data_IF_837420494446
#
_entry.id   IF_837420494446
#
_cell.length_a   1.000
_cell.length_b   1.000
_cell.length_c   1.000
_cell.angle_alpha   90.00
_cell.angle_beta   90.00
_cell.angle_gamma   90.00
#
_symmetry.space_group_name_H-M   'P 1'
#
loop_
_entity.id
_entity.type
_entity.pdbx_description
1 polymer ?
#
# COMPACT_ATOMS: atom_id res chain seq x y z
N UNK A 1 -0.78 -4.84 -2.97
CA UNK A 1 -0.57 -3.86 -1.48
C UNK A 1 -1.23 -4.77 -0.41
N UNK A 2 -0.05 -5.20 0.31
CA UNK A 2 -0.13 -6.00 0.86
C UNK A 2 -0.98 -5.52 2.25
N UNK A 3 -1.90 -6.33 3.24
CA UNK A 3 -2.54 -6.13 4.12
C UNK A 3 -1.84 -5.82 5.58
N UNK A 4 -1.63 -4.72 6.47
CA UNK A 4 -1.03 -4.99 7.41
C UNK A 4 -0.41 -5.91 8.02
N UNK A 5 -1.78 -6.94 8.34
CA UNK A 5 -1.37 -8.26 9.07
C UNK A 5 -0.25 -8.82 8.10
N UNK A 6 -0.14 -9.31 6.80
CA UNK A 6 0.65 -9.74 6.48
C UNK A 6 2.12 -8.74 6.15
N UNK A 7 2.35 -7.83 5.72
CA UNK A 7 3.62 -7.26 6.08
C UNK A 7 3.86 -7.49 7.51
N UNK A 8 3.18 -7.23 8.77
CA UNK A 8 3.71 -7.52 10.13
C UNK A 8 4.36 -9.14 10.06
N UNK A 9 3.53 -9.73 9.22
CA UNK A 9 4.24 -11.21 9.53
C UNK A 9 5.41 -11.62 8.67
N UNK A 10 5.42 -10.64 7.29
CA UNK A 10 6.80 -10.64 6.66
C UNK A 10 8.00 -10.32 7.43
N UNK A 11 7.45 -9.16 7.96
CA UNK A 11 8.46 -8.52 9.34
C UNK A 11 9.22 -9.23 10.00
N UNK A 12 8.24 -9.86 10.39
CA UNK A 12 8.51 -11.17 11.85
C UNK A 12 9.48 -11.83 11.22
N UNK A 13 9.30 -12.85 9.61
CA UNK A 13 9.90 -13.85 9.15
C UNK A 13 11.38 -13.44 9.06
N UNK A 14 11.81 -11.86 8.13
CA UNK A 14 12.35 -11.51 7.73
C UNK A 14 13.72 -11.32 9.18
N UNK A 15 12.80 -10.58 10.52
CA UNK A 15 13.32 -10.42 11.33
C UNK A 15 14.25 -12.01 12.30
N UNK A 16 13.68 -13.14 12.10
CA UNK A 16 14.59 -14.07 12.68
C UNK A 16 14.82 -14.88 11.11
N UNK A 17 15.43 -14.36 10.32
CA UNK A 17 16.06 -14.93 9.41
C UNK A 17 17.55 -13.98 9.74
N UNK A 18 17.32 -12.88 9.93
CA UNK A 18 18.20 -11.87 10.30
C UNK A 18 18.98 -12.18 11.60
N UNK A 19 18.40 -12.54 12.43
CA UNK A 19 18.63 -13.13 13.75
C UNK A 19 19.06 -14.42 13.64
N UNK A 20 19.26 -15.56 12.51
CA UNK A 20 19.77 -16.99 12.63
C UNK A 20 20.95 -16.38 11.45
N UNK A 21 20.96 -15.59 10.49
CA UNK A 21 22.39 -15.65 9.95
C UNK A 21 23.22 -14.87 10.72
N UNK A 22 23.20 -13.61 11.13
CA UNK A 22 23.78 -12.80 12.23
C UNK A 22 24.52 -13.67 13.04
N UNK A 23 23.74 -14.75 13.80
CA UNK A 23 24.11 -16.04 14.92
C UNK A 23 25.33 -16.79 13.97
N UNK A 24 25.06 -16.92 12.69
CA UNK A 24 25.92 -17.98 11.86
C UNK A 24 27.03 -17.16 11.60
N UNK A 25 26.94 -15.81 11.15
CA UNK A 25 28.15 -15.23 10.64
C UNK A 25 28.87 -14.77 11.88
N UNK A 26 28.46 -14.51 13.15
CA UNK A 26 29.17 -14.75 14.39
C UNK A 26 30.12 -15.93 14.76
N UNK A 27 29.24 -17.51 14.43
CA UNK A 27 30.14 -18.43 14.01
C UNK A 27 30.88 -18.72 13.45
N UNK A 28 31.14 -18.55 12.05
CA UNK A 28 32.10 -18.37 11.37
C UNK A 28 33.24 -17.42 11.59
N UNK A 29 32.97 -16.16 11.97
CA UNK A 29 34.16 -15.43 12.60
C UNK A 29 34.50 -15.46 13.91
N UNK A 30 34.34 -16.73 14.66
CA UNK A 30 34.82 -17.31 15.98
C UNK A 30 36.14 -18.23 15.91
N UNK A 31 37.18 -17.26 15.55
CA UNK A 31 38.67 -17.97 15.53
C UNK A 31 38.86 -17.90 16.99
N UNK A 32 40.18 -18.82 16.72
CA UNK A 32 40.69 -18.99 18.67
C UNK A 32 41.18 -17.08 18.91
N UNK A 33 40.94 -16.97 19.97
CA UNK A 33 40.84 -15.75 20.49
C UNK A 33 41.99 -15.92 21.48
N UNK A 34 43.35 -15.68 21.91
CA UNK A 34 43.98 -15.51 22.84
C UNK A 34 43.97 -14.32 24.14
N UNK A 35 43.40 -15.08 25.22
CA UNK A 35 43.26 -14.38 26.29
C UNK A 35 43.84 -13.10 26.62
N UNK A 36 43.49 -11.88 26.60
CA UNK A 36 43.55 -10.61 26.89
C UNK A 36 43.90 -9.71 25.14
N UNK A 37 44.05 -10.39 24.40
CA UNK A 37 44.63 -9.95 23.04
C UNK A 37 43.20 -9.93 21.93
N UNK A 38 43.07 -8.64 21.27
CA UNK A 38 42.09 -8.92 20.32
C UNK A 38 42.65 -9.06 18.94
N UNK A 39 42.32 -10.26 17.92
CA UNK A 39 42.96 -10.33 17.12
C UNK A 39 42.46 -8.97 16.09
N UNK A 40 43.62 -8.64 15.24
CA UNK A 40 42.95 -7.68 14.46
C UNK A 40 41.99 -7.92 12.88
N UNK A 41 41.96 -9.15 12.87
CA UNK A 41 40.49 -10.08 12.10
C UNK A 41 39.35 -9.42 12.78
N UNK A 42 39.20 -10.05 14.43
CA UNK A 42 37.79 -9.51 14.94
C UNK A 42 38.19 -7.79 14.55
N UNK A 43 38.38 -6.72 14.32
CA UNK A 43 38.57 -5.81 14.26
C UNK A 43 38.03 -5.03 13.17
N UNK A 44 38.76 -5.56 11.89
CA UNK A 44 38.15 -5.42 10.90
C UNK A 44 36.81 -6.31 10.05
N UNK A 45 36.32 -7.10 11.15
CA UNK A 45 34.72 -7.80 11.19
C UNK A 45 33.59 -6.71 11.07
N UNK A 46 32.86 -6.18 9.86
CA UNK A 46 32.05 -4.94 10.23
C UNK A 46 30.53 -5.77 9.76
N UNK A 47 30.35 -7.34 9.68
CA UNK A 47 29.30 -7.64 9.30
C UNK A 47 27.98 -8.01 10.56
N UNK A 48 28.90 -8.45 11.64
CA UNK A 48 28.20 -8.35 13.14
C UNK A 48 27.45 -6.45 12.86
N UNK A 49 27.94 -5.82 13.32
CA UNK A 49 27.30 -4.39 12.95
C UNK A 49 26.41 -4.04 12.13
N UNK A 50 26.47 -4.39 10.92
CA UNK A 50 25.28 -4.39 9.72
C UNK A 50 24.46 -5.54 9.92
N UNK A 51 24.18 -6.35 11.21
CA UNK A 51 23.40 -7.47 11.34
C UNK A 51 22.72 -6.66 12.30
N UNK A 52 23.42 -6.36 13.44
CA UNK A 52 22.85 -5.35 15.20
C UNK A 52 22.05 -4.22 14.46
N UNK A 53 21.93 -3.58 13.49
CA UNK A 53 21.00 -2.51 13.08
C UNK A 53 20.69 -2.71 12.17
N UNK A 54 20.26 -3.86 10.98
CA UNK A 54 19.19 -4.63 10.88
C UNK A 54 18.12 -4.65 11.47
N UNK A 55 18.68 -5.63 12.26
CA UNK A 55 18.05 -6.49 13.28
C UNK A 55 16.99 -4.83 13.84
N UNK A 56 17.72 -4.05 14.53
CA UNK A 56 17.06 -2.69 15.78
C UNK A 56 15.93 -2.47 14.33
N UNK A 57 16.86 -1.93 12.96
CA UNK A 57 15.66 -1.15 12.04
C UNK A 57 14.10 -2.59 11.86
N UNK A 58 14.98 -3.51 11.29
CA UNK A 58 13.40 -4.33 11.26
C UNK A 58 12.26 -4.35 12.29
N UNK A 59 13.05 -4.10 13.72
CA UNK A 59 12.15 -4.52 15.19
C UNK A 59 12.02 -2.80 15.29
N UNK A 60 11.85 -1.63 14.90
CA UNK A 60 11.78 -0.39 14.89
C UNK A 60 10.08 -0.66 13.47
N UNK A 61 10.49 -1.23 12.67
CA UNK A 61 9.20 -1.29 11.54
C UNK A 61 7.93 -1.96 12.28
N UNK A 62 8.38 -2.97 12.93
CA UNK A 62 7.34 -4.33 13.60
C UNK A 62 6.61 -3.34 14.67
N UNK A 63 7.10 -2.73 15.40
CA UNK A 63 6.42 -1.79 15.84
C UNK A 63 5.82 -0.43 15.55
N UNK A 64 6.20 0.37 14.97
CA UNK A 64 5.29 1.01 13.63
C UNK A 64 4.44 -0.18 13.02
N UNK A 65 4.35 -1.11 12.77
CA UNK A 65 3.67 -1.54 12.25
C UNK A 65 2.22 -1.94 12.94
N UNK A 66 2.51 -2.27 14.03
CA UNK A 66 1.83 -2.80 15.12
C UNK A 66 0.91 -1.06 15.84
N UNK A 67 1.69 -0.07 16.48
CA UNK A 67 1.07 1.02 15.67
C UNK A 67 0.11 1.25 15.39
N UNK A 68 0.46 0.87 13.70
CA UNK A 68 -0.71 1.19 12.82
C UNK A 68 -1.83 0.10 12.67
N UNK A 69 -1.76 -0.46 13.65
CA UNK A 69 -3.09 -1.59 13.20
C UNK A 69 -4.20 -0.81 13.95
N UNK A 70 -5.56 -0.97 13.14
CA UNK A 70 -6.82 -0.78 13.58
C UNK A 70 -7.60 -1.13 14.84
N UNK A 71 -7.57 -0.50 15.85
CA UNK A 71 -7.67 -0.63 17.59
C UNK A 71 -9.29 -1.82 17.26
N UNK A 72 -8.67 -3.05 17.53
CA UNK A 72 -9.75 -3.67 18.04
C UNK A 72 -10.92 -3.54 19.04
N UNK A 73 -10.64 -2.31 19.81
CA UNK A 73 -11.72 -2.38 20.92
C UNK A 73 -13.20 -2.24 20.16
N UNK A 74 -13.25 -2.02 18.51
CA UNK A 74 -14.82 -1.31 17.83
C UNK A 74 -14.83 -3.53 18.14
N UNK A 75 -15.95 -3.25 19.28
CA UNK A 75 -16.95 -4.30 18.96
C UNK A 75 -17.64 -4.63 17.65
N UNK A 76 -17.79 -5.70 17.35
CA UNK A 76 -18.14 -6.51 16.24
C UNK A 76 -19.44 -5.84 15.64
N UNK A 77 -20.23 -5.44 17.00
CA UNK A 77 -21.47 -4.61 16.50
C UNK A 77 -21.41 -3.45 15.71
N UNK A 78 -20.61 -2.22 16.10
CA UNK A 78 -20.52 -1.02 16.28
C UNK A 78 -20.04 -1.10 14.39
N UNK A 79 -18.69 -2.17 14.55
CA UNK A 79 -18.03 -2.09 13.30
C UNK A 79 -19.29 -2.23 11.87
N UNK A 80 -20.29 -3.19 12.00
CA UNK A 80 -21.23 -3.68 11.15
C UNK A 80 -22.27 -2.91 11.25
N UNK A 81 -22.44 -2.24 12.52
CA UNK A 81 -23.70 -0.56 12.03
C UNK A 81 -22.67 0.52 11.07
N UNK A 82 -22.03 0.64 11.55
CA UNK A 82 -20.88 1.58 10.50
C UNK A 82 -20.50 1.35 8.95
N UNK A 83 -20.52 -0.26 8.86
CA UNK A 83 -20.06 -0.80 7.62
C UNK A 83 -22.24 -0.27 6.77
N UNK A 84 -23.23 -0.61 7.53
CA UNK A 84 -24.50 -0.43 7.28
C UNK A 84 -24.53 1.03 6.90
N UNK A 85 -24.47 1.80 7.59
CA UNK A 85 -24.58 3.60 7.36
C UNK A 85 -23.23 3.95 6.13
N UNK A 86 -22.56 2.81 5.50
CA UNK A 86 -21.94 3.04 4.85
C UNK A 86 -22.41 2.96 3.29
N UNK A 87 -23.04 1.31 3.63
CA UNK A 87 -23.38 1.06 2.10
C UNK A 87 -24.63 1.69 1.77
N UNK A 88 -25.48 2.42 2.82
CA UNK A 88 -26.47 3.17 2.68
C UNK A 88 -26.06 4.59 2.02
N UNK A 89 -24.83 5.25 2.61
CA UNK A 89 -24.39 6.69 1.80
C UNK A 89 -23.72 6.24 0.62
N UNK A 90 -23.48 4.63 0.14
CA UNK A 90 -23.06 4.56 -1.31
C UNK A 90 -24.13 4.99 -2.14
N UNK A 91 -24.78 3.84 -1.72
CA UNK A 91 -25.96 3.98 -2.89
C UNK A 91 -26.74 5.02 -2.73
N UNK A 92 -26.72 6.23 -2.20
CA UNK A 92 -27.71 7.44 -2.20
C UNK A 92 -26.71 8.20 -3.34
N UNK A 93 -25.14 7.71 -2.90
CA UNK A 93 -24.44 8.72 -3.90
C UNK A 93 -23.97 8.11 -5.09
N UNK A 94 -24.36 6.56 -5.37
CA UNK A 94 -24.41 6.00 -6.91
C UNK A 94 -26.09 6.55 -7.35
N UNK A 95 -27.12 6.42 -7.10
CA UNK A 95 -28.17 6.95 -7.54
C UNK A 95 -28.19 8.43 -7.98
N UNK A 96 -27.27 9.83 -7.00
CA UNK A 96 -27.07 11.15 -7.66
C UNK A 96 -26.34 11.05 -8.68
N UNK A 97 -24.85 9.56 -8.88
CA UNK A 97 -24.50 10.35 -9.81
C UNK A 97 -24.90 9.29 -11.37
N UNK A 98 -26.22 8.36 -10.98
CA UNK A 98 -26.79 7.61 -12.01
C UNK A 98 -27.64 8.83 -12.71
N UNK A 99 -28.47 9.77 -12.07
CA UNK A 99 -29.39 10.82 -12.50
C UNK A 99 -28.56 11.98 -13.19
N UNK A 100 -27.28 12.18 -12.56
CA UNK A 100 -26.22 13.24 -13.67
C UNK A 100 -25.97 12.61 -14.25
N UNK A 101 -25.61 11.62 -15.03
CA UNK A 101 -24.93 10.95 -16.12
C UNK A 101 -26.16 10.87 -16.95
N UNK A 102 -27.35 10.25 -16.64
CA UNK A 102 -28.51 10.88 -17.19
C UNK A 102 -28.75 11.96 -18.18
N UNK A 103 -28.95 12.92 -17.34
CA UNK A 103 -28.88 14.98 -17.41
C UNK A 103 -27.69 14.95 -18.54
N UNK A 104 -26.40 14.47 -18.11
CA UNK A 104 -25.27 14.94 -19.43
C UNK A 104 -25.11 13.97 -20.43
N UNK A 105 -26.20 13.08 -20.67
CA UNK A 105 -26.27 11.86 -21.51
C UNK A 105 -27.67 12.86 -22.51
N UNK A 106 -28.71 13.28 -22.00
CA UNK A 106 -29.53 13.58 -22.58
C UNK A 106 -28.89 15.12 -23.48
N UNK A 107 -28.45 15.98 -22.32
CA UNK A 107 -27.43 17.13 -22.86
C UNK A 107 -26.89 16.63 -24.35
N UNK A 108 -25.56 15.81 -24.24
CA UNK A 108 -24.91 15.27 -25.41
C UNK A 108 -25.40 15.00 -26.76
N UNK A 109 -26.97 14.54 -26.33
CA UNK A 109 -27.61 13.85 -27.47
C UNK A 109 -28.61 14.75 -28.26
N UNK A 110 -28.48 16.19 -27.60
CA UNK A 110 -29.17 17.49 -28.06
C UNK A 110 -27.71 18.22 -28.87
N UNK A 111 -26.55 18.34 -27.93
CA UNK A 111 -25.36 18.87 -28.77
C UNK A 111 -25.12 17.83 -29.89
N UNK A 112 -25.07 16.59 -29.97
CA UNK A 112 -24.88 15.65 -31.33
C UNK A 112 -26.15 15.89 -32.19
N UNK A 113 -27.09 16.06 -31.93
CA UNK A 113 -28.33 16.65 -32.82
C UNK A 113 -28.08 18.19 -33.53
N UNK A 114 -27.69 19.10 -33.19
CA UNK A 114 -27.36 20.20 -33.29
C UNK A 114 -25.84 20.26 -34.08
N UNK A 115 -25.26 19.62 -33.79
CA UNK A 115 -23.58 18.89 -34.38
C UNK A 115 -24.27 18.41 -36.04
N UNK A 116 -24.79 17.63 -35.84
CA UNK A 116 -24.97 16.97 -37.15
C UNK A 116 -25.98 17.85 -38.42
N UNK A 117 -27.20 18.82 -37.46
CA UNK A 117 -27.80 19.71 -38.27
C UNK A 117 -27.29 21.14 -39.01
N UNK A 118 -26.01 21.52 -38.03
CA UNK A 118 -25.34 22.46 -38.38
C UNK A 118 -24.39 21.48 -40.10
N UNK A 119 -23.41 20.51 -39.58
CA UNK A 119 -22.97 19.68 -40.74
C UNK A 119 -24.05 19.01 -41.84
N UNK A 120 -24.99 19.15 -41.56
CA UNK A 120 -26.09 19.15 -43.01
C UNK A 120 -26.18 20.16 -43.97
N UNK A 121 -26.38 21.13 -42.91
CA UNK A 121 -26.37 22.84 -43.79
C UNK A 121 -24.92 23.13 -44.38
N UNK A 122 -23.99 22.87 -43.78
CA UNK A 122 -22.69 23.07 -44.57
C UNK A 122 -22.97 22.52 -45.88
N UNK A 123 -22.79 20.83 -45.85
CA UNK A 123 -22.75 19.71 -46.82
C UNK A 123 -23.55 20.25 -48.05
N UNK A 124 -25.18 20.73 -47.65
CA UNK A 124 -26.55 21.52 -48.69
C UNK A 124 -25.84 22.84 -49.29
N UNK A 125 -24.91 23.55 -48.51
CA UNK A 125 -24.52 24.93 -48.47
C UNK A 125 -23.46 24.83 -49.62
N UNK A 126 -22.67 23.81 -49.79
CA UNK A 126 -21.36 23.65 -50.58
C UNK A 126 -21.94 23.64 -52.16
N UNK A 127 -21.26 24.70 -53.09
CA UNK A 127 -21.51 25.10 -54.23
C UNK A 127 -21.01 23.36 -54.87
N UNK A 128 -22.17 23.02 -55.65
CA UNK A 128 -21.59 22.14 -57.10
C UNK A 128 -20.85 22.42 -57.79
N UNK A 129 -19.31 22.03 -57.92
CA UNK A 129 -18.77 22.57 -58.75
C UNK A 129 -18.51 21.05 -60.14
#
# INVERSE_FOLDING_TARGET
>A
MTDRITSLQDSINNLADQMANGIGVLQMNAGPCPLGEITEFIKEENLSEVYASDIAFTSKIIDNLIESLPSTENNDDRTVRELAKINVQREQATAKLKKEINEAGKLLKILNEALEDISRVQIEARPRV
#
